data_IF_920680188367
#
_entry.id   IF_920680188367
#
_cell.length_a   1.000
_cell.length_b   1.000
_cell.length_c   1.000
_cell.angle_alpha   90.00
_cell.angle_beta   90.00
_cell.angle_gamma   90.00
#
_symmetry.space_group_name_H-M   'P 1'
#
loop_
_entity.id
_entity.type
_entity.pdbx_description
1 polymer ?
#
# COMPACT_ATOMS: atom_id res chain seq x y z
N UNK A 1 -7.80 -26.35 6.32
CA UNK A 1 -7.26 -24.96 7.12
C UNK A 1 -8.04 -24.87 8.50
N UNK A 2 -7.69 -25.42 10.09
CA UNK A 2 -7.69 -25.00 11.27
C UNK A 2 -8.48 -23.52 11.30
N UNK A 3 -9.18 -23.35 11.26
CA UNK A 3 -10.06 -22.03 11.71
C UNK A 3 -9.09 -21.19 13.01
N UNK A 4 -8.02 -20.97 12.92
CA UNK A 4 -7.21 -19.72 14.26
C UNK A 4 -8.35 -18.92 14.68
N UNK A 5 -9.26 -19.10 15.40
CA UNK A 5 -10.00 -17.74 16.02
C UNK A 5 -9.52 -17.12 16.79
N UNK A 6 -9.23 -15.81 16.51
CA UNK A 6 -8.23 -14.20 17.84
C UNK A 6 -9.48 -14.38 18.44
N UNK A 7 -9.30 -14.18 19.98
CA UNK A 7 -10.21 -14.37 21.01
C UNK A 7 -9.73 -13.59 21.72
N UNK A 8 -10.25 -12.52 22.42
CA UNK A 8 -10.43 -11.15 23.25
C UNK A 8 -10.66 -11.23 24.73
N UNK A 9 -11.29 -13.00 24.95
CA UNK A 9 -11.28 -13.43 26.25
C UNK A 9 -9.82 -13.60 26.78
N UNK A 10 -9.43 -12.96 27.67
CA UNK A 10 -8.13 -13.21 28.67
C UNK A 10 -8.03 -14.00 29.40
N UNK A 11 -7.45 -15.40 28.56
CA UNK A 11 -7.85 -17.30 29.25
C UNK A 11 -6.33 -17.30 29.83
N UNK A 12 -5.35 -16.79 29.47
CA UNK A 12 -4.26 -16.51 29.64
C UNK A 12 -3.18 -15.95 30.71
N UNK A 13 -4.21 -14.86 31.26
CA UNK A 13 -3.56 -13.57 32.21
C UNK A 13 -2.59 -12.67 30.80
N UNK A 14 -2.64 -12.80 29.67
CA UNK A 14 -2.14 -11.93 28.34
C UNK A 14 -2.26 -10.69 28.55
N UNK A 15 -3.51 -10.10 29.41
CA UNK A 15 -3.90 -8.87 29.53
C UNK A 15 -2.49 -8.07 30.45
N UNK A 16 -2.00 -7.99 31.25
CA UNK A 16 -0.60 -7.81 31.69
C UNK A 16 0.18 -7.45 31.03
N UNK A 17 0.46 -8.35 29.75
CA UNK A 17 1.65 -7.88 29.00
C UNK A 17 1.27 -7.24 28.21
N UNK A 18 -0.57 -7.50 27.42
CA UNK A 18 -0.89 -5.89 26.46
C UNK A 18 -0.72 -4.92 27.31
N UNK A 19 -1.39 -4.42 28.66
CA UNK A 19 -1.52 -3.27 29.01
C UNK A 19 -0.29 -2.98 29.00
N UNK A 20 1.07 -3.74 29.56
CA UNK A 20 2.24 -3.44 29.28
C UNK A 20 2.62 -2.77 28.11
N UNK A 21 2.73 -3.99 27.09
CA UNK A 21 3.19 -3.00 25.85
C UNK A 21 2.49 -1.79 25.18
N UNK A 22 1.10 -1.72 25.77
CA UNK A 22 0.16 -0.51 25.32
C UNK A 22 0.65 0.64 26.41
N UNK A 23 1.06 0.64 27.01
CA UNK A 23 1.53 1.79 28.00
C UNK A 23 3.15 1.87 27.34
N UNK A 24 4.28 1.39 26.81
CA UNK A 24 5.31 1.74 26.57
C UNK A 24 4.89 2.44 25.22
N UNK A 25 3.74 1.73 23.88
CA UNK A 25 3.87 2.48 22.97
C UNK A 25 3.26 4.02 23.51
N UNK A 26 2.07 4.29 24.41
CA UNK A 26 1.66 5.25 24.74
C UNK A 26 3.04 6.59 25.25
N UNK A 27 3.80 5.91 26.09
CA UNK A 27 5.43 6.50 26.73
C UNK A 27 6.23 7.24 25.68
N UNK A 28 6.41 6.08 24.59
CA UNK A 28 7.02 6.39 22.97
C UNK A 28 6.80 7.98 22.71
N UNK A 29 5.57 8.25 22.78
CA UNK A 29 5.11 9.86 22.69
C UNK A 29 5.44 9.93 20.71
N UNK A 30 5.11 9.33 20.27
CA UNK A 30 5.17 8.90 18.88
C UNK A 30 6.70 8.78 18.58
N UNK A 31 7.54 8.54 18.53
CA UNK A 31 8.76 7.64 18.48
C UNK A 31 8.23 6.65 17.84
N UNK A 32 9.24 6.12 16.79
CA UNK A 32 8.93 4.31 16.56
C UNK A 32 9.19 3.85 17.17
N UNK A 33 8.41 2.71 17.36
CA UNK A 33 8.76 1.56 18.16
C UNK A 33 8.49 0.10 18.14
N UNK A 34 9.63 -0.29 17.84
CA UNK A 34 9.42 -2.18 17.27
C UNK A 34 8.94 -2.88 18.39
N UNK A 35 8.03 -3.50 18.29
CA UNK A 35 7.64 -4.99 19.13
C UNK A 35 7.55 -6.10 18.51
N UNK A 36 8.49 -7.18 18.87
CA UNK A 36 8.68 -8.55 18.54
C UNK A 36 8.03 -9.24 19.66
N UNK A 37 7.22 -10.09 18.96
CA UNK A 37 6.08 -11.28 19.84
C UNK A 37 6.76 -12.24 19.15
N UNK A 38 6.88 -13.23 20.09
CA UNK A 38 7.59 -14.73 19.56
C UNK A 38 6.76 -15.92 20.54
N UNK A 39 6.92 -16.90 20.25
CA UNK A 39 6.63 -17.50 20.95
C UNK A 39 5.88 -19.17 20.02
N UNK A 40 5.80 -20.21 20.52
CA UNK A 40 5.08 -22.01 19.85
C UNK A 40 3.87 -21.16 18.92
N UNK A 41 3.43 -22.29 17.91
CA UNK A 41 2.15 -22.22 17.33
C UNK A 41 1.45 -22.32 18.11
N UNK A 42 0.17 -21.95 17.97
CA UNK A 42 -0.89 -21.85 19.05
C UNK A 42 -0.94 -21.07 20.42
N UNK A 43 0.15 -20.29 20.68
CA UNK A 43 0.40 -19.08 21.77
C UNK A 43 -0.35 -18.34 22.26
N UNK A 44 -0.66 -17.90 21.25
CA UNK A 44 -2.04 -17.20 21.35
C UNK A 44 -1.31 -15.49 21.06
N UNK A 45 -0.27 -15.85 20.11
CA UNK A 45 0.77 -14.38 19.86
C UNK A 45 -0.82 -13.39 18.89
N UNK A 46 -0.99 -13.72 18.22
CA UNK A 46 -2.22 -12.73 17.37
C UNK A 46 -3.28 -12.00 18.44
N UNK A 47 -3.80 -13.42 19.19
CA UNK A 47 -4.81 -12.91 20.29
C UNK A 47 -4.24 -11.63 21.30
N UNK A 48 -2.56 -12.13 21.84
CA UNK A 48 -2.08 -10.81 22.42
C UNK A 48 -1.70 -8.98 21.46
N UNK A 49 -1.50 -9.84 20.62
CA UNK A 49 -1.39 -8.53 19.54
C UNK A 49 -2.76 -7.99 19.47
N UNK A 50 -3.92 -8.51 19.25
CA UNK A 50 -5.26 -7.78 19.49
C UNK A 50 -5.49 -6.83 20.63
N UNK A 51 -5.04 -7.62 21.55
CA UNK A 51 -5.11 -7.53 23.21
C UNK A 51 -4.45 -5.98 23.49
N UNK A 52 -3.55 -5.95 22.69
CA UNK A 52 -2.55 -4.99 22.68
C UNK A 52 -3.43 -3.52 22.14
N UNK A 53 -4.20 -3.99 21.21
CA UNK A 53 -4.71 -2.41 20.33
C UNK A 53 -6.31 -2.25 21.43
N UNK A 54 -6.79 -2.76 21.98
CA UNK A 54 -7.60 -2.86 22.77
C UNK A 54 -7.19 -2.33 23.76
N UNK A 55 -6.23 -2.56 25.00
CA UNK A 55 -5.85 -1.75 26.05
C UNK A 55 -5.43 -0.19 25.40
N UNK A 56 -4.63 -0.29 23.99
CA UNK A 56 -4.14 1.19 22.94
C UNK A 56 -5.76 2.07 22.88
N UNK A 57 -6.54 1.63 22.76
CA UNK A 57 -7.90 2.29 22.97
C UNK A 57 -8.61 2.79 24.10
N UNK A 58 -8.48 2.27 25.22
CA UNK A 58 -8.94 1.94 26.25
C UNK A 58 -8.26 3.07 27.01
N UNK A 59 -6.90 3.16 27.07
CA UNK A 59 -5.75 4.18 27.55
C UNK A 59 -6.16 5.80 27.14
N UNK A 60 -6.48 5.52 25.60
CA UNK A 60 -6.99 7.28 25.13
C UNK A 60 -7.51 7.73 25.14
N UNK A 61 -8.99 7.14 25.40
CA UNK A 61 -10.31 7.65 24.95
C UNK A 61 -10.82 6.90 23.50
N UNK A 62 -9.92 6.18 22.83
CA UNK A 62 -10.23 5.88 21.68
C UNK A 62 -9.40 6.95 20.26
N UNK A 63 -9.02 7.65 20.54
CA UNK A 63 -8.90 8.63 19.26
C UNK A 63 -7.67 9.09 18.49
N UNK A 64 -6.64 8.65 19.22
CA UNK A 64 -5.39 8.64 18.96
C UNK A 64 -4.67 7.68 18.23
N UNK A 65 -5.01 6.41 17.89
CA UNK A 65 -4.72 5.53 17.32
C UNK A 65 -5.40 4.61 16.41
N UNK A 66 -4.90 4.74 15.07
CA UNK A 66 -5.02 3.95 14.22
C UNK A 66 -4.58 2.25 13.83
N UNK A 67 -5.41 1.70 13.70
CA UNK A 67 -4.82 -0.50 14.31
C UNK A 67 -4.59 -0.94 12.89
N UNK A 68 -3.41 -0.89 12.50
CA UNK A 68 -3.65 -1.85 11.17
C UNK A 68 -3.25 -3.40 11.23
N UNK A 69 -4.28 -4.62 10.74
CA UNK A 69 -3.42 -5.81 11.07
C UNK A 69 -3.33 -6.29 9.55
N UNK A 70 -1.79 -6.45 9.03
CA UNK A 70 -1.46 -7.11 8.27
C UNK A 70 -1.38 -8.60 8.69
N UNK A 71 -1.81 -9.63 7.38
CA UNK A 71 -1.41 -11.21 7.23
C UNK A 71 -0.41 -11.12 6.25
N UNK A 72 0.60 -11.52 6.77
CA UNK A 72 1.81 -11.92 5.42
C UNK A 72 1.66 -13.06 4.42
N UNK A 73 1.50 -13.82 5.34
CA UNK A 73 0.84 -14.99 4.71
C UNK A 73 -0.30 -15.09 3.78
N UNK A 74 -1.22 -14.51 3.64
CA UNK A 74 -2.21 -14.49 2.76
C UNK A 74 -1.45 -13.55 1.26
N UNK A 75 -0.52 -13.03 1.66
CA UNK A 75 0.25 -12.83 0.05
C UNK A 75 1.68 -12.97 -0.50
N UNK A 76 1.90 -14.33 0.43
CA UNK A 76 2.58 -15.50 0.06
C UNK A 76 2.93 -15.68 -1.63
N UNK A 77 3.13 -15.95 -2.12
CA UNK A 77 3.30 -16.19 -3.97
C UNK A 77 2.49 -14.92 -4.78
N UNK A 78 2.04 -13.78 -4.04
CA UNK A 78 1.79 -12.90 -4.98
C UNK A 78 2.95 -11.92 -4.91
N UNK A 79 3.74 -11.24 -6.46
CA UNK A 79 5.32 -10.62 -6.38
C UNK A 79 5.09 -9.68 -5.42
N UNK A 80 4.42 -8.84 -4.99
CA UNK A 80 3.72 -7.30 -4.33
C UNK A 80 3.49 -7.36 -2.51
N UNK A 81 3.69 -8.02 -2.19
CA UNK A 81 3.53 -8.19 -0.98
C UNK A 81 3.68 -6.68 -0.05
N UNK A 82 4.66 -5.95 -0.54
CA UNK A 82 5.05 -4.76 -0.02
C UNK A 82 3.85 -3.63 -0.50
N UNK A 83 3.45 -3.89 -1.76
CA UNK A 83 2.19 -2.82 -2.75
C UNK A 83 0.79 -3.06 -1.99
N UNK A 84 0.54 -4.32 -1.48
CA UNK A 84 -0.41 -4.89 -0.37
C UNK A 84 -0.22 -4.18 1.07
N UNK A 85 0.72 -3.89 1.51
CA UNK A 85 0.93 -3.59 2.89
C UNK A 85 0.46 -1.97 2.50
N UNK A 86 1.15 -1.52 1.76
CA UNK A 86 1.15 -0.23 1.18
C UNK A 86 -0.65 0.56 0.78
N UNK A 87 -0.83 -0.18 0.44
CA UNK A 87 -2.38 -0.01 -0.03
C UNK A 87 -3.09 -0.16 1.28
N UNK A 88 -3.39 -1.37 2.26
CA UNK A 88 -3.64 -1.46 2.98
C UNK A 88 -3.76 -0.90 4.16
N UNK A 89 -2.60 0.38 4.49
CA UNK A 89 -2.62 1.53 5.01
C UNK A 89 -2.70 2.64 4.64
N UNK A 90 -2.90 3.08 3.29
CA UNK A 90 -3.32 4.31 2.71
C UNK A 90 -4.97 4.03 2.81
N UNK A 91 -5.71 2.72 2.54
CA UNK A 91 -6.88 2.25 2.43
C UNK A 91 -7.88 3.24 3.90
N UNK A 92 -7.01 2.07 5.10
CA UNK A 92 -7.17 2.89 6.03
C UNK A 92 -7.24 4.11 6.90
N UNK A 93 -6.06 5.00 6.39
CA UNK A 93 -5.43 6.27 6.27
C UNK A 93 -6.68 6.70 5.89
N UNK A 94 -7.13 6.72 4.62
CA UNK A 94 -8.28 7.34 3.82
C UNK A 94 -9.67 7.26 4.99
N UNK A 95 -9.97 5.64 5.14
CA UNK A 95 -11.51 5.65 5.59
C UNK A 95 -10.78 6.32 7.25
N UNK A 96 -10.24 6.54 7.65
CA UNK A 96 -10.25 7.31 8.80
C UNK A 96 -9.76 9.12 8.87
N UNK A 97 -9.51 9.22 7.51
CA UNK A 97 -9.64 10.98 7.47
C UNK A 97 -10.92 11.05 7.23
N UNK A 98 -11.67 10.23 6.24
CA UNK A 98 -13.28 10.42 5.87
C UNK A 98 -14.12 10.87 6.80
N UNK A 99 -13.79 9.84 7.97
CA UNK A 99 -14.57 9.80 9.19
C UNK A 99 -14.43 10.62 10.28
N UNK A 100 -13.21 11.55 10.10
CA UNK A 100 -12.36 12.67 10.68
C UNK A 100 -12.88 13.66 10.49
N UNK A 101 -13.45 13.67 8.97
CA UNK A 101 -13.22 14.81 7.91
C UNK A 101 -12.14 15.58 8.11
N UNK A 102 -10.89 15.01 8.22
CA UNK A 102 -9.08 15.82 8.92
C UNK A 102 -8.20 15.18 7.49
N UNK A 103 -7.39 15.76 6.87
CA UNK A 103 -6.36 15.15 6.44
C UNK A 103 -6.66 14.47 4.70
N UNK A 104 -7.91 14.37 4.49
CA UNK A 104 -8.51 14.15 3.19
C UNK A 104 -7.85 14.43 2.00
N UNK A 105 -7.47 15.31 1.79
CA UNK A 105 -7.25 15.25 0.16
C UNK A 105 -5.36 15.13 0.26
N UNK A 106 -4.58 14.79 1.60
CA UNK A 106 -3.55 14.60 1.74
C UNK A 106 -3.92 12.91 1.69
N UNK A 107 -4.42 12.16 2.30
CA UNK A 107 -4.90 10.99 1.68
C UNK A 107 -4.81 10.40 0.51
N UNK A 108 -5.74 11.23 -0.04
CA UNK A 108 -5.93 11.07 -1.67
C UNK A 108 -4.63 11.28 -2.21
N UNK A 109 -3.72 12.11 -2.34
CA UNK A 109 -2.40 12.50 -2.65
C UNK A 109 -1.67 11.16 -2.85
N UNK A 110 -1.47 10.48 -1.62
CA UNK A 110 -0.98 9.23 -0.88
C UNK A 110 -1.52 8.25 -1.62
N UNK A 111 -2.64 7.95 -1.67
CA UNK A 111 -3.36 6.93 -2.10
C UNK A 111 -3.09 7.47 -4.09
N UNK A 112 -3.07 8.49 -4.76
CA UNK A 112 -2.93 8.59 -6.09
C UNK A 112 -1.39 8.01 -6.80
N UNK A 113 -0.05 8.41 -5.61
CA UNK A 113 1.23 7.73 -5.53
C UNK A 113 1.42 6.81 -5.71
N UNK A 114 0.43 5.74 -4.76
CA UNK A 114 0.54 4.25 -4.42
C UNK A 114 0.15 3.65 -5.97
N UNK A 115 -0.98 4.20 -6.72
CA UNK A 115 -1.63 3.98 -7.93
C UNK A 115 -1.08 4.23 -9.04
N UNK A 116 -0.28 5.47 -8.93
CA UNK A 116 0.69 5.45 -10.06
C UNK A 116 2.00 4.82 -10.07
N UNK A 117 2.60 4.36 -8.49
CA UNK A 117 3.28 2.86 -8.81
C UNK A 117 2.41 2.20 -8.89
N UNK A 118 1.82 1.62 -8.84
CA UNK A 118 1.50 0.27 -9.30
C UNK A 118 1.21 0.25 -10.75
N UNK A 119 0.38 1.27 -11.40
CA UNK A 119 0.23 1.45 -12.78
C UNK A 119 1.59 1.18 -13.55
N UNK A 120 2.76 2.41 -12.82
CA UNK A 120 3.90 2.29 -13.62
C UNK A 120 4.89 0.93 -13.92
N UNK A 121 4.70 0.27 -12.79
CA UNK A 121 5.23 -0.94 -12.99
C UNK A 121 4.66 -2.29 -13.95
N UNK A 122 3.33 -2.01 -14.17
CA UNK A 122 3.00 -2.58 -15.11
C UNK A 122 3.22 -2.22 -17.05
N UNK A 123 3.37 -0.80 -16.62
CA UNK A 123 3.59 -0.09 -17.85
C UNK A 123 4.62 -0.26 -18.48
N UNK A 124 6.09 0.06 -17.67
CA UNK A 124 7.27 0.09 -17.83
C UNK A 124 8.36 -1.04 -18.57
N UNK A 125 7.91 -2.58 -18.22
CA UNK A 125 7.94 -3.71 -19.04
C UNK A 125 7.01 -3.58 -20.51
N UNK A 126 6.10 -2.87 -20.56
CA UNK A 126 5.56 -2.70 -22.14
C UNK A 126 6.22 -1.95 -22.97
N UNK A 127 6.74 -0.71 -22.71
CA UNK A 127 7.35 0.74 -22.98
C UNK A 127 8.88 -0.35 -23.41
N UNK A 128 9.19 -0.79 -22.30
CA UNK A 128 10.93 -1.02 -22.37
C UNK A 128 10.75 -2.11 -23.96
N UNK A 129 9.63 -2.97 -23.77
CA UNK A 129 9.56 -4.06 -24.72
C UNK A 129 9.70 -3.35 -25.91
N UNK A 130 8.82 -2.68 -26.38
CA UNK A 130 8.61 -2.06 -27.84
C UNK A 130 9.38 -1.73 -27.61
N UNK A 131 9.93 -0.70 -27.19
CA UNK A 131 11.32 -0.05 -27.72
C UNK A 131 12.59 -0.93 -27.74
N UNK A 132 12.59 -1.49 -27.54
CA UNK A 132 13.84 -2.91 -27.47
C UNK A 132 13.38 -3.27 -28.35
N UNK A 133 12.45 -3.81 -28.76
CA UNK A 133 12.01 -5.43 -29.81
C UNK A 133 11.79 -6.63 -29.22
N UNK A 134 12.36 -6.76 -27.96
CA UNK A 134 12.01 -7.82 -27.10
C UNK A 134 10.94 -8.24 -26.64
N UNK A 135 10.86 -9.83 -27.07
CA UNK A 135 9.44 -10.10 -26.56
C UNK A 135 9.54 -10.02 -24.96
N UNK A 136 8.14 -9.47 -24.49
CA UNK A 136 7.66 -9.17 -22.69
C UNK A 136 6.91 -10.53 -22.91
N UNK A 137 8.00 -11.03 -22.18
CA UNK A 137 7.44 -12.58 -21.31
C UNK A 137 6.66 -12.12 -20.28
N UNK A 138 5.52 -13.56 -19.92
CA UNK A 138 4.59 -13.63 -18.94
C UNK A 138 3.21 -12.70 -19.35
N UNK A 139 2.34 -12.26 -18.29
CA UNK A 139 0.68 -12.40 -18.35
C UNK A 139 0.70 -10.94 -19.30
N UNK A 140 1.22 -10.31 -18.78
CA UNK A 140 1.56 -8.98 -20.26
C UNK A 140 1.44 -9.35 -21.24
N UNK A 141 2.81 -10.04 -21.63
CA UNK A 141 3.35 -10.85 -23.24
C UNK A 141 1.79 -11.13 -23.61
N UNK A 142 1.03 -12.15 -22.68
CA UNK A 142 -0.36 -12.60 -23.44
C UNK A 142 -1.04 -12.02 -23.62
N UNK A 143 -1.41 -10.69 -22.53
CA UNK A 143 -2.37 -9.55 -23.19
C UNK A 143 -1.99 -8.91 -24.60
N UNK A 144 -0.54 -8.51 -24.45
CA UNK A 144 -0.42 -7.93 -26.05
C UNK A 144 -0.35 -8.44 -27.18
N UNK A 145 0.04 -10.14 -27.12
CA UNK A 145 -0.55 -10.94 -27.63
C UNK A 145 -2.05 -11.13 -28.23
N UNK A 146 -3.16 -10.61 -27.03
CA UNK A 146 -4.26 -11.46 -27.47
C UNK A 146 -4.71 -10.19 -27.88
N UNK A 147 -4.78 -9.06 -27.59
CA UNK A 147 -4.99 -7.50 -28.16
C UNK A 147 -4.41 -7.73 -29.76
N UNK A 148 -3.10 -8.20 -30.39
CA UNK A 148 -2.67 -8.23 -31.44
C UNK A 148 -3.25 -9.37 -32.27
N UNK A 149 -3.65 -10.69 -31.80
CA UNK A 149 -4.91 -11.60 -32.29
C UNK A 149 -6.13 -11.12 -32.53
N UNK A 150 -6.64 -9.95 -31.76
CA UNK A 150 -7.90 -9.59 -31.75
C UNK A 150 -7.93 -8.48 -33.06
N UNK A 151 -7.21 -7.71 -32.59
CA UNK A 151 -6.87 -6.50 -33.64
C UNK A 151 -6.56 -7.18 -35.52
N UNK A 152 -5.91 -8.38 -35.43
CA UNK A 152 -5.15 -8.85 -36.35
C UNK A 152 -5.64 -10.90 -36.83
N UNK A 153 -6.95 -10.90 -37.37
CA UNK A 153 -6.97 -11.70 -38.53
C UNK A 153 -5.98 -10.70 -39.40
N UNK A 154 -4.76 -11.67 -39.74
CA UNK A 154 -3.95 -11.50 -40.31
C UNK A 154 -2.44 -10.48 -40.08
N UNK A 155 -1.14 -11.04 -39.98
CA UNK A 155 -0.20 -10.53 -40.27
C UNK A 155 0.84 -9.44 -39.24
N UNK A 156 1.87 -9.96 -38.90
CA UNK A 156 2.68 -8.73 -37.96
C UNK A 156 2.21 -6.91 -38.99
N UNK A 157 2.34 -5.96 -38.16
CA UNK A 157 2.17 -4.50 -38.62
C UNK A 157 3.05 -4.63 -39.58
N UNK A 158 2.23 -3.55 -40.67
CA UNK A 158 2.99 -3.05 -41.82
C UNK A 158 3.98 -2.03 -41.08
N UNK A 159 4.88 -1.88 -42.25
CA UNK A 159 5.87 -0.87 -41.69
C UNK A 159 5.04 0.52 -41.88
N UNK A 160 4.13 0.81 -42.42
CA UNK A 160 2.95 2.12 -42.49
C UNK A 160 2.45 2.08 -40.88
N UNK A 161 1.92 1.18 -40.78
CA UNK A 161 1.47 1.12 -38.90
C UNK A 161 2.01 1.52 -38.06
N UNK A 162 3.77 0.63 -38.06
CA UNK A 162 4.69 0.52 -37.15
C UNK A 162 5.24 2.17 -37.23
N UNK A 163 4.96 2.50 -38.70
CA UNK A 163 5.57 4.20 -37.99
C UNK A 163 4.55 5.21 -38.13
N UNK A 164 3.45 5.11 -38.09
CA UNK A 164 2.53 5.93 -37.31
C UNK A 164 2.59 5.75 -36.02
N UNK A 165 2.54 4.64 -35.50
CA UNK A 165 2.64 4.20 -34.69
C UNK A 165 3.94 5.01 -33.70
N UNK A 166 4.92 4.77 -34.34
CA UNK A 166 6.60 5.42 -33.32
C UNK A 166 6.24 6.72 -33.89
N UNK A 167 5.38 7.64 -35.00
CA UNK A 167 5.23 8.86 -34.82
C UNK A 167 4.37 9.62 -33.69
N UNK A 168 2.90 9.18 -33.88
CA UNK A 168 2.27 8.91 -32.12
C UNK A 168 2.83 8.74 -31.27
N UNK A 169 3.92 7.79 -31.31
CA UNK A 169 4.81 7.72 -29.58
C UNK A 169 5.23 8.82 -29.60
N UNK A 170 6.23 9.10 -30.74
CA UNK A 170 7.28 10.23 -30.67
C UNK A 170 6.44 11.97 -30.41
N UNK A 171 5.18 12.16 -30.43
CA UNK A 171 4.58 13.33 -30.02
C UNK A 171 3.78 13.22 -28.79
N UNK A 172 3.49 11.73 -28.29
CA UNK A 172 3.04 11.68 -26.86
C UNK A 172 4.19 11.26 -26.02
N UNK A 173 5.24 11.29 -26.61
CA UNK A 173 6.46 10.39 -25.65
C UNK A 173 6.84 12.39 -24.67
N UNK A 174 6.96 13.22 -24.98
CA UNK A 174 7.43 14.46 -24.29
C UNK A 174 6.55 14.94 -23.34
N UNK A 175 5.06 14.73 -23.28
CA UNK A 175 4.01 14.92 -22.24
C UNK A 175 3.72 13.95 -21.59
N UNK A 176 4.45 12.47 -21.68
CA UNK A 176 4.50 11.38 -21.04
C UNK A 176 5.22 11.82 -19.61
N UNK A 177 6.79 12.41 -20.59
CA UNK A 177 7.64 12.77 -19.45
C UNK A 177 7.69 13.72 -18.84
N UNK A 178 7.09 14.62 -19.21
CA UNK A 178 6.24 15.89 -18.62
C UNK A 178 5.49 15.62 -17.06
N UNK A 179 4.37 14.70 -17.85
CA UNK A 179 3.56 14.37 -16.67
C UNK A 179 4.37 13.44 -15.29
N UNK A 180 5.43 12.93 -15.80
CA UNK A 180 6.54 11.64 -15.43
C UNK A 180 7.18 12.63 -13.93
N UNK A 181 8.01 13.48 -15.00
CA UNK A 181 8.56 15.11 -13.87
C UNK A 181 7.93 15.55 -13.11
N UNK A 182 6.61 16.13 -13.83
CA UNK A 182 5.85 16.97 -12.43
C UNK A 182 5.73 15.88 -11.18
N UNK A 183 5.41 15.06 -11.16
CA UNK A 183 4.64 13.38 -10.01
C UNK A 183 6.21 13.32 -9.91
N UNK A 184 7.63 13.79 -9.68
CA UNK A 184 8.64 12.96 -9.27
C UNK A 184 8.95 14.25 -7.74
N UNK A 185 8.22 15.33 -7.77
CA UNK A 185 8.92 16.01 -6.52
C UNK A 185 8.61 15.69 -5.12
N UNK A 186 7.29 14.85 -5.24
CA UNK A 186 6.73 14.20 -4.17
C UNK A 186 7.11 12.41 -4.25
N UNK A 187 7.97 12.01 -3.01
CA UNK A 187 8.01 10.78 -2.44
C UNK A 187 7.08 10.29 -1.66
N UNK A 188 6.98 9.52 -1.92
CA UNK A 188 5.97 8.31 -1.02
C UNK A 188 6.66 8.52 0.70
N UNK A 189 7.82 8.38 1.01
CA UNK A 189 8.12 8.98 2.39
C UNK A 189 8.10 10.38 2.52
N UNK A 190 7.90 11.61 1.29
CA UNK A 190 7.49 12.77 1.86
C UNK A 190 6.09 12.68 2.15
N UNK A 191 5.04 12.03 1.33
CA UNK A 191 3.88 12.23 1.67
C UNK A 191 3.44 11.20 3.47
N UNK A 192 4.32 10.00 3.33
CA UNK A 192 4.17 9.65 4.76
C UNK A 192 4.07 11.06 5.79
N UNK A 193 5.38 11.66 5.82
CA UNK A 193 5.78 12.88 6.59
C UNK A 193 4.63 13.92 7.02
N UNK A 194 4.07 14.20 5.69
CA UNK A 194 2.99 14.83 5.42
C UNK A 194 1.75 14.71 6.00
N UNK A 195 1.27 13.31 6.53
CA UNK A 195 0.44 12.50 6.40
C UNK A 195 0.59 12.45 8.75
N UNK A 196 1.33 12.21 9.27
CA UNK A 196 2.27 12.06 10.36
C UNK A 196 1.74 13.45 10.60
N UNK A 197 2.23 14.25 10.13
CA UNK A 197 2.10 15.73 10.87
C UNK A 197 0.75 16.53 10.88
N UNK A 198 0.39 16.21 9.49
CA UNK A 198 -1.48 16.33 9.62
C UNK A 198 -2.12 15.61 10.48
N UNK A 199 -2.02 14.40 11.30
CA UNK A 199 -2.37 13.99 12.14
C UNK A 199 -1.94 14.44 13.60
N UNK A 200 -0.67 14.84 13.65
CA UNK A 200 -0.18 15.06 14.95
C UNK A 200 -0.97 16.47 15.33
N UNK A 201 -1.12 17.49 14.08
CA UNK A 201 -1.47 18.87 14.43
C UNK A 201 -3.03 18.82 14.74
N UNK A 202 -3.94 17.70 14.07
CA UNK A 202 -4.92 17.87 14.46
C UNK A 202 -5.71 16.77 15.81
N UNK A 203 -4.55 16.22 16.41
CA UNK A 203 -4.67 15.87 18.01
C UNK A 203 -3.99 16.66 18.95
N UNK A 204 -3.37 17.62 18.28
CA UNK A 204 -3.03 18.59 19.18
C UNK A 204 -3.93 19.77 19.54
N UNK A 205 -4.94 19.87 18.50
CA UNK A 205 -5.83 20.79 18.21
C UNK A 205 -6.92 20.42 19.12
N UNK A 206 -7.42 19.13 18.97
CA UNK A 206 -8.91 18.20 19.61
C UNK A 206 -8.54 18.28 21.18
N UNK A 207 -7.45 18.39 21.74
CA UNK A 207 -7.62 18.18 23.39
C UNK A 207 -7.79 19.45 23.45
#
# INVERSE_FOLDING_TARGET
MWNDVETTQDLLNFKVVADTAAQMIKDGNGQPVSIGVSGSWGAGKSSLVQMIGESLKSLDGGNNYIFINFNAWLYQGYDDARMALLQKVADKIMEESEARKTCVDKAKEFINRINWLKTTKFIAPVATGIITGAAVAGPVGSFIGAVSGLLGQSGMPSQEEFSKMKESYIQVAPDLQKLLNEKEEKSVPKEIELLDHCFRNYSKNSN
#
